data_IF_839227261251
#
_entry.id   IF_839227261251
#
_cell.length_a   1.000
_cell.length_b   1.000
_cell.length_c   1.000
_cell.angle_alpha   90.00
_cell.angle_beta   90.00
_cell.angle_gamma   90.00
#
_symmetry.space_group_name_H-M   'P 1'
#
loop_
_entity.id
_entity.type
_entity.pdbx_description
1 polymer ?
#
# COMPACT_ATOMS: atom_id res chain seq x y z
N UNK A 1 8.00 45.72 56.43
CA UNK A 1 8.09 47.13 55.69
C UNK A 1 8.25 46.60 54.50
N UNK A 2 7.77 46.11 53.55
CA UNK A 2 6.69 46.56 52.42
C UNK A 2 7.15 47.66 51.59
N UNK A 3 7.47 47.56 50.36
CA UNK A 3 6.81 47.68 49.29
C UNK A 3 6.68 46.87 48.33
N UNK A 4 5.69 45.83 47.55
CA UNK A 4 5.77 45.08 46.66
C UNK A 4 4.18 45.72 45.92
N UNK A 5 4.65 46.32 44.77
CA UNK A 5 3.21 46.46 43.40
C UNK A 5 3.35 46.28 42.39
N UNK A 6 3.13 44.99 42.48
CA UNK A 6 2.65 44.32 41.14
C UNK A 6 0.92 44.25 40.79
N UNK A 7 1.09 44.36 39.70
CA UNK A 7 -0.09 44.13 38.94
C UNK A 7 -1.67 44.73 39.62
N UNK A 8 -2.37 46.11 38.93
CA UNK A 8 -3.50 46.06 38.69
C UNK A 8 -3.83 46.10 37.04
N UNK A 9 -3.92 44.99 36.48
CA UNK A 9 -4.52 45.25 35.33
C UNK A 9 -6.20 45.23 35.97
N UNK A 10 -6.57 46.58 34.97
CA UNK A 10 -7.80 46.84 35.35
C UNK A 10 -9.04 46.10 35.12
N UNK A 11 -10.01 46.05 36.29
CA UNK A 11 -10.33 44.74 36.24
C UNK A 11 -11.76 45.11 35.49
N UNK A 12 -12.53 43.59 35.31
CA UNK A 12 -13.83 43.42 34.36
C UNK A 12 -14.64 44.44 35.11
N UNK A 13 -15.34 45.09 34.12
CA UNK A 13 -16.43 46.23 34.57
C UNK A 13 -16.99 46.90 33.15
N UNK A 14 -18.00 47.29 33.51
CA UNK A 14 -18.72 48.14 31.99
C UNK A 14 -17.88 49.57 32.04
N UNK A 15 -17.94 49.25 30.22
CA UNK A 15 -17.66 50.45 29.61
C UNK A 15 -18.58 51.69 28.90
N UNK A 16 -18.73 53.02 29.74
CA UNK A 16 -19.78 53.50 28.90
C UNK A 16 -19.26 54.24 27.69
N UNK A 17 -19.64 54.33 26.55
CA UNK A 17 -19.36 54.94 25.33
C UNK A 17 -20.20 56.31 25.41
N UNK A 18 -19.80 57.19 25.22
CA UNK A 18 -20.41 58.55 25.34
C UNK A 18 -20.56 59.08 23.57
N UNK A 19 -21.40 59.20 22.48
CA UNK A 19 -21.61 60.00 20.85
C UNK A 19 -21.73 61.39 21.44
N UNK A 20 -20.75 61.95 21.11
CA UNK A 20 -21.06 63.54 21.74
C UNK A 20 -21.40 64.52 20.59
N UNK A 21 -22.97 65.12 20.19
CA UNK A 21 -23.36 65.73 19.08
C UNK A 21 -24.01 67.39 19.92
N UNK A 22 -24.21 68.51 19.02
CA UNK A 22 -24.45 69.73 19.65
C UNK A 22 -26.17 69.77 20.38
N UNK A 23 -27.15 68.35 19.55
CA UNK A 23 -28.32 68.39 20.30
C UNK A 23 -28.69 67.36 21.06
N UNK A 24 -28.03 66.21 21.40
CA UNK A 24 -28.12 65.10 21.84
C UNK A 24 -26.97 64.10 22.10
N UNK A 25 -26.49 63.67 23.17
CA UNK A 25 -25.70 62.45 23.65
C UNK A 25 -26.14 61.42 23.49
N UNK A 26 -25.51 60.56 22.65
CA UNK A 26 -25.41 58.65 22.36
C UNK A 26 -24.82 58.04 23.38
N UNK A 27 -25.58 57.03 23.92
CA UNK A 27 -25.01 56.85 25.46
C UNK A 27 -25.30 54.80 24.98
N UNK A 28 -24.24 54.49 25.16
CA UNK A 28 -23.67 53.06 24.57
C UNK A 28 -22.96 52.22 26.28
N UNK A 29 -23.42 50.79 26.20
CA UNK A 29 -22.81 50.34 27.52
C UNK A 29 -22.48 49.19 27.57
N UNK A 30 -21.02 49.03 27.42
CA UNK A 30 -20.96 47.35 27.10
C UNK A 30 -21.00 46.22 28.23
N UNK A 31 -21.26 44.94 28.14
CA UNK A 31 -21.11 43.85 29.40
C UNK A 31 -19.96 44.24 30.01
N UNK A 32 -20.11 43.55 31.66
CA UNK A 32 -18.42 43.43 32.00
C UNK A 32 -17.53 43.05 32.17
N UNK A 33 -17.18 41.96 30.78
CA UNK A 33 -16.51 41.27 30.10
C UNK A 33 -16.25 42.12 29.00
N UNK A 34 -16.49 43.12 28.32
CA UNK A 34 -16.36 44.17 27.39
C UNK A 34 -16.43 43.46 26.01
N UNK A 35 -17.12 42.32 26.09
CA UNK A 35 -17.03 41.95 24.67
C UNK A 35 -18.49 42.62 23.71
N UNK A 36 -19.70 42.53 24.35
CA UNK A 36 -20.75 43.52 23.70
C UNK A 36 -20.85 44.76 24.20
N UNK A 37 -21.31 45.71 23.14
CA UNK A 37 -22.05 47.12 23.47
C UNK A 37 -23.11 46.90 23.00
N UNK A 38 -24.43 47.38 23.97
CA UNK A 38 -25.99 48.10 23.56
C UNK A 38 -26.17 49.02 23.48
N UNK A 39 -26.85 50.09 22.80
CA UNK A 39 -27.54 51.15 23.00
C UNK A 39 -28.21 50.88 24.39
N UNK A 40 -27.49 52.22 25.07
CA UNK A 40 -28.79 51.99 26.57
C UNK A 40 -29.75 53.81 26.54
N UNK A 41 -29.38 54.40 26.04
CA UNK A 41 -30.17 55.73 25.64
C UNK A 41 -29.50 56.27 24.75
N UNK A 42 -30.60 57.71 24.63
CA UNK A 42 -29.63 58.96 23.83
C UNK A 42 -30.62 60.18 24.87
N UNK A 43 -29.84 60.72 25.46
CA UNK A 43 -29.75 62.11 26.07
C UNK A 43 -30.10 63.26 25.36
N UNK A 44 -31.49 63.88 25.08
CA UNK A 44 -31.24 65.36 25.30
C UNK A 44 -30.31 66.44 26.03
N UNK A 45 -29.65 67.24 24.75
CA UNK A 45 -28.42 68.27 25.82
C UNK A 45 -28.98 69.69 26.27
N UNK A 46 -28.86 69.91 27.87
CA UNK A 46 -29.13 71.00 28.20
C UNK A 46 -27.98 72.22 28.55
N UNK A 47 -27.81 71.93 29.86
CA UNK A 47 -26.09 73.12 30.26
C UNK A 47 -25.75 71.74 30.73
N UNK A 48 -24.21 72.30 30.75
CA UNK A 48 -23.17 70.95 31.13
C UNK A 48 -23.44 70.29 31.73
N UNK A 49 -23.59 71.35 33.21
CA UNK A 49 -23.45 70.97 34.59
C UNK A 49 -24.67 69.90 34.80
N UNK A 50 -25.38 69.88 34.14
CA UNK A 50 -26.83 68.79 34.32
C UNK A 50 -26.94 67.61 33.61
N UNK A 51 -26.06 67.88 32.05
CA UNK A 51 -25.73 66.95 32.03
C UNK A 51 -24.92 65.65 31.99
N UNK A 52 -23.83 66.55 33.04
CA UNK A 52 -22.48 65.77 34.03
C UNK A 52 -23.60 65.29 34.93
N UNK A 53 -24.10 65.44 35.59
CA UNK A 53 -25.17 64.74 37.08
C UNK A 53 -26.04 63.52 36.13
N UNK A 54 -26.56 63.88 35.58
CA UNK A 54 -26.81 62.87 34.67
C UNK A 54 -26.13 61.85 34.19
N UNK A 55 -24.96 61.92 33.56
CA UNK A 55 -23.99 60.77 33.20
C UNK A 55 -23.39 60.21 34.30
N UNK A 56 -22.88 60.80 35.73
CA UNK A 56 -22.68 60.61 36.71
C UNK A 56 -23.61 59.69 37.47
N UNK A 57 -24.92 60.01 36.93
CA UNK A 57 -26.14 59.07 37.83
C UNK A 57 -25.87 57.06 36.99
N UNK A 58 -25.85 57.44 35.28
CA UNK A 58 -25.65 56.77 34.79
C UNK A 58 -24.35 55.58 35.23
N UNK A 59 -23.44 56.34 35.42
CA UNK A 59 -22.03 55.82 35.97
C UNK A 59 -21.88 55.29 36.97
N UNK A 60 -22.73 55.53 37.93
CA UNK A 60 -23.04 55.13 39.42
C UNK A 60 -24.25 53.94 39.23
N UNK A 61 -25.03 53.98 38.12
CA UNK A 61 -26.24 52.88 38.13
C UNK A 61 -25.96 51.79 37.84
N UNK A 62 -24.74 51.92 36.69
CA UNK A 62 -24.43 50.53 35.62
C UNK A 62 -22.77 49.98 36.16
N UNK A 63 -22.39 50.74 37.45
CA UNK A 63 -21.18 50.08 37.83
C UNK A 63 -20.21 50.45 36.61
N UNK A 64 -19.93 51.64 36.08
CA UNK A 64 -18.79 51.78 34.93
C UNK A 64 -17.60 52.25 35.72
N UNK A 65 -16.57 52.04 34.97
CA UNK A 65 -15.48 51.76 35.50
C UNK A 65 -14.47 52.12 34.31
N UNK A 66 -15.07 52.60 32.99
CA UNK A 66 -14.50 53.28 32.30
C UNK A 66 -15.13 53.78 31.13
N UNK A 67 -14.73 55.57 30.74
CA UNK A 67 -15.62 56.25 30.01
C UNK A 67 -14.74 55.73 28.61
N UNK A 68 -15.43 55.96 27.34
CA UNK A 68 -14.82 56.31 25.86
C UNK A 68 -16.00 57.37 25.30
N UNK A 69 -15.36 58.40 24.99
CA UNK A 69 -15.74 59.34 24.58
C UNK A 69 -15.72 59.51 22.63
N UNK A 70 -16.46 59.13 21.72
CA UNK A 70 -16.44 59.36 20.46
C UNK A 70 -15.98 60.88 19.80
N UNK A 71 -14.91 61.14 19.33
CA UNK A 71 -14.65 62.46 18.79
C UNK A 71 -15.40 62.38 17.66
N UNK A 72 -15.81 63.98 17.48
CA UNK A 72 -16.37 64.10 16.09
C UNK A 72 -15.84 64.27 14.88
N UNK A 73 -14.83 63.29 14.75
CA UNK A 73 -14.06 64.20 12.97
C UNK A 73 -15.20 64.28 11.71
N UNK A 74 -14.97 65.40 10.71
CA UNK A 74 -15.52 64.83 9.93
C UNK A 74 -14.18 64.21 8.72
N UNK A 75 -15.25 63.68 7.71
CA UNK A 75 -13.48 63.07 6.66
C UNK A 75 -12.46 63.63 6.52
N UNK A 76 -12.48 64.75 6.46
CA UNK A 76 -10.87 65.46 6.29
C UNK A 76 -10.43 65.29 7.72
N UNK A 77 -10.70 64.15 9.13
CA UNK A 77 -9.72 64.81 9.68
C UNK A 77 -9.68 66.35 10.58
N UNK A 78 -10.36 67.25 10.38
CA UNK A 78 -11.09 68.08 10.86
C UNK A 78 -12.02 68.40 12.25
N UNK A 79 -12.00 68.62 12.58
CA UNK A 79 -13.25 68.91 13.81
C UNK A 79 -14.10 69.61 13.16
N UNK A 80 -15.41 68.52 13.45
CA UNK A 80 -16.85 68.79 12.67
C UNK A 80 -17.55 69.43 13.53
N UNK A 81 -17.95 70.57 13.18
CA UNK A 81 -19.07 71.59 14.36
C UNK A 81 -18.51 73.05 14.12
N UNK A 82 -19.90 74.04 14.30
CA UNK A 82 -19.45 75.28 14.72
C UNK A 82 -19.49 75.46 16.28
N UNK A 83 -18.65 75.01 16.78
CA UNK A 83 -18.63 75.23 18.59
C UNK A 83 -17.87 74.46 19.21
N UNK A 84 -16.68 74.59 19.57
CA UNK A 84 -16.11 74.09 20.40
C UNK A 84 -15.13 72.83 20.01
N UNK A 85 -13.92 73.07 19.88
CA UNK A 85 -12.64 72.28 19.78
C UNK A 85 -12.37 70.66 20.34
N UNK A 86 -12.64 69.72 19.58
CA UNK A 86 -11.99 68.80 20.45
C UNK A 86 -11.31 68.95 21.68
N UNK A 87 -10.07 69.12 21.37
CA UNK A 87 -9.66 70.04 22.58
C UNK A 87 -9.82 71.18 23.53
N UNK A 88 -10.74 71.69 23.70
CA UNK A 88 -11.79 71.96 24.49
C UNK A 88 -12.10 71.10 25.15
N UNK A 89 -13.26 69.79 24.92
CA UNK A 89 -13.89 68.55 25.41
C UNK A 89 -12.58 68.22 26.11
N UNK A 90 -11.47 67.59 25.60
CA UNK A 90 -10.47 67.24 26.02
C UNK A 90 -9.74 67.85 26.98
N UNK A 91 -9.47 69.23 26.61
CA UNK A 91 -8.89 70.42 27.63
C UNK A 91 -9.54 70.57 28.68
N UNK A 92 -11.05 70.06 28.88
CA UNK A 92 -12.13 70.44 30.48
C UNK A 92 -12.37 69.42 30.94
N UNK A 93 -12.09 68.15 30.01
CA UNK A 93 -11.80 66.54 30.96
C UNK A 93 -10.32 66.39 31.45
N UNK A 94 -9.65 66.62 31.19
CA UNK A 94 -8.01 66.84 31.74
C UNK A 94 -8.12 68.03 32.70
N UNK A 95 -8.20 68.90 32.19
CA UNK A 95 -8.46 70.41 33.27
C UNK A 95 -9.44 70.60 34.15
N UNK A 96 -9.33 69.83 35.25
CA UNK A 96 -9.49 70.59 36.59
C UNK A 96 -10.80 70.48 36.79
N UNK A 97 -12.14 70.32 36.42
CA UNK A 97 -13.51 70.51 36.86
C UNK A 97 -14.53 68.50 36.23
N UNK A 98 -14.21 68.01 35.60
CA UNK A 98 -14.63 66.94 35.48
C UNK A 98 -13.77 65.44 36.11
N UNK A 99 -12.72 65.81 36.93
CA UNK A 99 -11.61 65.08 37.43
C UNK A 99 -12.04 65.16 38.92
N UNK A 100 -13.07 66.00 39.43
CA UNK A 100 -13.57 65.94 40.60
C UNK A 100 -14.50 64.87 40.78
N UNK A 101 -15.42 64.26 40.36
CA UNK A 101 -16.75 63.26 40.56
C UNK A 101 -16.16 61.99 39.89
N UNK A 102 -15.47 61.83 39.05
CA UNK A 102 -15.60 59.96 38.69
C UNK A 102 -14.29 59.16 38.86
N UNK A 103 -13.29 59.99 39.15
CA UNK A 103 -11.79 59.30 38.86
C UNK A 103 -11.57 57.94 38.23
N UNK A 104 -12.20 58.10 37.12
CA UNK A 104 -12.28 57.13 35.66
C UNK A 104 -11.02 57.68 34.74
N UNK A 105 -10.17 56.30 34.30
CA UNK A 105 -9.46 56.97 33.27
C UNK A 105 -10.16 56.57 32.14
N UNK A 106 -9.90 57.92 31.20
CA UNK A 106 -10.27 57.84 29.70
C UNK A 106 -9.23 57.73 28.99
N UNK A 107 -9.42 56.41 27.65
CA UNK A 107 -8.35 56.78 26.76
C UNK A 107 -8.93 56.80 25.41
N UNK A 108 -8.45 57.40 24.42
CA UNK A 108 -8.30 57.62 23.25
C UNK A 108 -7.77 56.87 22.34
N UNK A 109 -8.93 55.43 21.38
CA UNK A 109 -7.92 54.81 20.71
C UNK A 109 -8.36 53.99 19.47
N UNK A 110 -7.64 54.34 18.53
CA UNK A 110 -7.93 54.50 17.13
C UNK A 110 -8.02 53.16 16.22
N UNK A 111 -9.23 52.72 15.93
CA UNK A 111 -9.44 51.85 15.29
C UNK A 111 -8.49 51.17 13.77
N UNK A 112 -7.76 51.78 13.65
CA UNK A 112 -6.86 51.55 12.06
C UNK A 112 -5.69 50.89 12.42
N UNK A 113 -5.00 50.37 13.69
CA UNK A 113 -3.85 49.78 14.25
C UNK A 113 -4.39 48.62 14.24
N UNK A 114 -5.30 47.74 14.41
CA UNK A 114 -5.57 46.48 14.33
C UNK A 114 -6.26 46.06 13.18
N UNK A 115 -6.96 46.97 12.00
CA UNK A 115 -6.98 46.13 10.77
C UNK A 115 -6.03 46.09 9.57
N UNK A 116 -5.15 47.04 9.91
CA UNK A 116 -3.56 47.42 9.20
C UNK A 116 -2.51 46.06 9.39
N UNK A 117 -2.79 45.70 10.40
CA UNK A 117 -1.81 44.76 11.44
C UNK A 117 -2.53 43.41 11.10
N UNK A 118 -3.46 43.19 10.81
CA UNK A 118 -4.88 41.97 10.34
C UNK A 118 -4.73 41.46 8.71
N UNK A 119 -4.32 42.74 8.25
CA UNK A 119 -4.78 42.70 6.53
C UNK A 119 -3.02 42.11 6.32
N UNK A 120 -2.27 42.74 6.75
CA UNK A 120 -0.24 42.27 6.62
C UNK A 120 -0.31 40.60 7.14
N UNK A 121 -0.78 40.58 8.36
CA UNK A 121 -0.92 38.92 8.49
C UNK A 121 -1.35 37.59 7.82
N UNK A 122 -2.49 38.51 7.07
CA UNK A 122 -3.52 37.60 6.37
C UNK A 122 -2.94 37.93 5.01
N UNK A 123 -2.00 38.39 4.74
CA UNK A 123 -1.24 38.55 3.14
C UNK A 123 -0.32 38.04 3.18
N UNK A 124 0.55 37.51 4.74
CA UNK A 124 1.64 36.92 5.04
C UNK A 124 1.07 35.57 4.59
N UNK A 125 0.57 35.25 5.20
CA UNK A 125 -0.05 33.90 5.50
C UNK A 125 -0.97 33.43 4.10
N UNK A 126 -1.23 34.16 3.11
CA UNK A 126 -1.51 33.94 2.02
C UNK A 126 -0.17 33.72 0.83
N UNK A 127 0.43 34.89 0.92
CA UNK A 127 1.71 34.17 0.56
C UNK A 127 2.94 33.01 0.74
N UNK A 128 2.67 32.51 2.20
CA UNK A 128 3.70 31.74 2.53
C UNK A 128 2.33 30.34 1.85
N UNK A 129 1.46 30.13 1.98
CA UNK A 129 0.27 29.09 1.63
C UNK A 129 0.83 28.55 -0.18
N UNK A 130 0.15 29.95 -0.82
CA UNK A 130 1.17 30.12 -1.99
C UNK A 130 2.14 29.73 -2.14
N UNK A 131 3.49 30.07 -1.73
CA UNK A 131 4.57 29.27 -1.90
C UNK A 131 4.54 27.80 -1.66
N UNK A 132 4.19 27.58 -0.86
CA UNK A 132 4.16 25.66 -0.19
C UNK A 132 2.92 25.15 -1.39
N UNK A 133 2.19 25.65 -1.95
CA UNK A 133 1.53 25.00 -2.50
C UNK A 133 2.22 25.20 -4.21
N UNK A 134 2.71 26.07 -4.59
CA UNK A 134 3.38 26.44 -5.66
C UNK A 134 4.97 25.13 -5.65
N UNK A 135 5.50 25.09 -4.33
CA UNK A 135 6.39 24.15 -4.55
C UNK A 135 6.23 22.72 -4.32
N UNK A 136 4.43 22.52 -3.92
CA UNK A 136 4.18 21.09 -4.31
C UNK A 136 3.53 20.51 -5.37
N UNK A 137 3.04 22.13 -6.13
CA UNK A 137 2.67 21.87 -7.86
C UNK A 137 3.63 21.88 -9.24
N UNK A 138 4.83 22.09 -8.16
CA UNK A 138 5.95 22.32 -9.64
C UNK A 138 7.21 20.99 -9.41
N UNK A 139 7.39 20.73 -10.38
CA UNK A 139 8.15 19.30 -10.67
C UNK A 139 9.53 19.68 -10.08
N UNK A 140 9.99 18.81 -9.18
CA UNK A 140 11.35 19.10 -8.66
C UNK A 140 12.63 18.61 -9.93
N UNK A 141 13.44 19.48 -10.58
CA UNK A 141 14.43 19.42 -11.44
C UNK A 141 15.46 18.83 -11.05
N UNK A 142 15.68 18.68 -9.73
CA UNK A 142 16.78 17.63 -9.54
C UNK A 142 16.72 16.09 -9.34
N UNK A 143 15.61 15.97 -10.35
CA UNK A 143 14.89 14.31 -10.14
C UNK A 143 16.32 13.27 -11.23
N UNK A 144 17.19 13.24 -10.87
CA UNK A 144 18.63 12.88 -11.01
C UNK A 144 18.45 11.11 -11.89
N UNK A 145 17.03 10.46 -11.42
CA UNK A 145 17.40 8.74 -11.61
C UNK A 145 16.04 8.66 -13.13
N UNK A 146 16.57 8.09 -13.36
CA UNK A 146 15.89 7.42 -14.78
C UNK A 146 15.18 6.79 -14.99
N UNK A 147 15.75 5.96 -12.80
CA UNK A 147 14.63 5.02 -12.29
C UNK A 147 15.14 4.52 -10.36
N UNK A 148 14.63 5.05 -9.79
CA UNK A 148 14.92 5.11 -8.41
C UNK A 148 13.99 4.13 -7.59
N UNK A 149 14.32 3.28 -6.80
CA UNK A 149 13.40 2.42 -5.71
C UNK A 149 13.58 2.76 -4.68
N UNK A 150 13.17 3.37 -3.77
CA UNK A 150 13.28 3.90 -2.28
C UNK A 150 12.57 3.20 -1.21
N UNK A 151 13.21 2.53 -0.13
CA UNK A 151 12.36 1.84 0.85
C UNK A 151 12.15 2.94 1.79
N UNK A 152 10.76 2.62 2.46
CA UNK A 152 10.46 3.40 3.52
C UNK A 152 9.85 2.45 4.53
N UNK A 153 10.68 2.41 5.76
CA UNK A 153 10.42 1.26 6.84
C UNK A 153 9.15 1.79 7.22
N UNK A 154 8.61 0.60 7.65
CA UNK A 154 7.67 0.20 9.02
C UNK A 154 8.03 1.15 10.11
N UNK A 155 7.02 2.13 10.53
CA UNK A 155 7.04 2.83 11.49
C UNK A 155 7.76 3.98 12.03
N UNK A 156 8.08 4.00 10.08
CA UNK A 156 8.61 5.59 10.01
C UNK A 156 7.48 6.73 10.18
N UNK A 157 7.55 7.46 11.03
CA UNK A 157 7.32 9.23 10.57
C UNK A 157 7.09 10.24 10.09
N UNK A 158 6.25 10.56 9.24
CA UNK A 158 6.66 11.42 8.06
C UNK A 158 7.76 12.41 8.28
N UNK A 159 8.63 12.56 9.21
CA UNK A 159 9.56 13.64 9.32
C UNK A 159 10.65 12.68 8.33
N UNK A 160 10.56 11.16 9.15
CA UNK A 160 11.82 10.13 8.29
C UNK A 160 11.85 10.03 7.39
N UNK A 161 10.50 9.62 6.50
CA UNK A 161 9.77 9.28 5.09
C UNK A 161 10.49 10.69 4.32
N UNK A 162 10.13 11.80 4.93
CA UNK A 162 10.88 13.08 4.01
C UNK A 162 12.22 13.06 3.88
N UNK A 163 13.19 13.27 5.17
CA UNK A 163 14.55 12.94 5.03
C UNK A 163 14.61 12.08 4.58
N UNK A 164 14.13 10.39 3.98
CA UNK A 164 14.52 9.12 3.55
C UNK A 164 14.13 10.25 1.62
N UNK A 165 13.18 10.86 1.55
CA UNK A 165 12.78 11.07 0.01
C UNK A 165 14.05 12.51 -0.26
N UNK A 166 13.92 12.97 0.52
CA UNK A 166 15.38 14.64 0.47
C UNK A 166 17.38 13.50 0.24
N UNK A 167 17.09 13.13 1.24
CA UNK A 167 18.48 11.84 0.98
C UNK A 167 18.76 11.34 -0.28
N UNK A 168 17.30 10.88 -1.28
CA UNK A 168 17.63 9.97 -2.09
C UNK A 168 17.27 10.95 -3.56
N UNK A 169 17.30 11.94 -3.39
CA UNK A 169 16.79 13.74 -4.11
C UNK A 169 15.74 13.33 -4.90
N UNK A 170 14.28 12.79 -4.02
CA UNK A 170 13.14 12.69 -5.23
C UNK A 170 12.59 13.97 -4.79
N UNK A 171 12.42 14.60 -3.27
CA UNK A 171 12.17 16.11 -3.02
C UNK A 171 13.28 16.67 -2.99
N UNK A 172 12.83 17.95 -2.98
CA UNK A 172 14.25 19.20 -2.87
C UNK A 172 14.05 19.45 -1.11
N UNK A 173 15.16 19.25 -0.45
CA UNK A 173 15.10 19.75 1.02
C UNK A 173 14.72 21.22 1.35
N UNK A 174 13.64 20.97 1.92
CA UNK A 174 12.97 21.62 2.27
C UNK A 174 11.92 21.87 3.68
N UNK A 175 11.94 22.86 4.05
CA UNK A 175 11.08 22.77 5.27
C UNK A 175 9.54 22.89 5.05
N UNK A 176 8.95 23.00 4.01
CA UNK A 176 7.85 23.10 3.32
C UNK A 176 7.13 21.96 3.02
N UNK A 177 7.59 21.26 3.22
CA UNK A 177 7.67 19.07 3.03
C UNK A 177 6.71 18.72 4.24
N UNK A 178 6.73 19.06 5.26
CA UNK A 178 6.44 19.06 6.75
C UNK A 178 5.71 19.76 6.75
N UNK A 179 5.42 21.15 6.17
CA UNK A 179 4.44 22.19 6.81
C UNK A 179 3.13 21.83 5.74
N UNK A 180 3.16 21.24 4.47
CA UNK A 180 2.56 20.95 3.53
C UNK A 180 1.78 19.55 3.76
N UNK A 181 2.21 18.45 4.50
CA UNK A 181 1.55 17.39 4.92
C UNK A 181 0.69 17.97 6.39
N UNK A 182 1.08 18.90 7.07
CA UNK A 182 0.22 19.28 8.25
C UNK A 182 -0.42 20.03 7.68
N UNK A 183 -0.69 20.83 6.73
CA UNK A 183 -1.67 21.97 6.65
C UNK A 183 -2.94 20.96 5.79
N UNK A 184 -2.04 19.93 5.09
CA UNK A 184 -3.40 18.87 4.14
C UNK A 184 -3.65 17.95 5.37
N UNK A 185 -3.46 17.67 6.54
CA UNK A 185 -4.44 16.39 7.45
C UNK A 185 -3.10 15.51 7.17
N UNK A 186 -2.68 15.19 6.38
CA UNK A 186 -2.03 13.73 5.68
C UNK A 186 -0.74 12.98 6.35
N UNK A 187 -0.45 14.18 7.25
CA UNK A 187 1.12 13.53 7.91
C UNK A 187 0.64 11.94 8.87
N UNK A 188 0.08 11.46 8.86
CA UNK A 188 -0.50 9.97 9.23
C UNK A 188 -0.75 9.15 8.03
N UNK A 189 -1.13 9.49 7.12
CA UNK A 189 -1.01 8.67 5.81
C UNK A 189 -0.70 8.33 4.83
N UNK A 190 0.45 8.71 5.35
CA UNK A 190 2.01 7.72 4.43
C UNK A 190 2.07 5.90 4.92
N UNK A 191 2.57 5.33 3.96
CA UNK A 191 2.72 4.47 4.14
C UNK A 191 4.18 3.48 3.68
N UNK A 192 4.18 2.56 4.73
CA UNK A 192 5.58 2.03 3.99
C UNK A 192 5.44 1.10 3.39
N UNK A 193 7.10 0.97 2.51
CA UNK A 193 7.03 0.23 1.62
C UNK A 193 8.14 0.53 0.26
N UNK A 194 8.38 0.01 -0.48
CA UNK A 194 9.16 -0.01 -1.70
C UNK A 194 8.22 1.28 -2.49
N UNK A 195 8.78 2.45 -2.93
CA UNK A 195 8.37 3.09 -4.05
C UNK A 195 8.96 3.23 -5.64
N UNK A 196 8.37 2.75 -6.35
CA UNK A 196 9.34 3.39 -7.63
C UNK A 196 9.16 4.47 -7.90
N UNK A 197 10.17 5.65 -8.77
CA UNK A 197 10.17 6.95 -9.17
C UNK A 197 10.89 6.52 -10.50
N UNK A 198 10.20 6.61 -11.50
CA UNK A 198 10.39 6.40 -12.88
C UNK A 198 10.50 7.60 -13.83
N UNK A 199 9.88 9.14 -13.18
CA UNK A 199 10.05 10.14 -13.81
C UNK A 199 9.85 11.53 -12.71
N UNK A 200 10.58 12.21 -13.26
CA UNK A 200 10.14 13.54 -12.58
C UNK A 200 8.48 13.74 -12.13
N UNK A 201 8.34 14.15 -10.58
CA UNK A 201 7.27 13.90 -9.84
C UNK A 201 7.09 15.01 -9.13
N UNK A 202 6.14 16.07 -8.86
CA UNK A 202 6.16 17.06 -7.95
C UNK A 202 5.92 16.49 -6.68
N UNK A 203 6.33 17.18 -5.54
CA UNK A 203 6.24 16.68 -4.46
C UNK A 203 5.38 16.56 -3.84
N UNK A 204 3.57 16.79 -4.12
CA UNK A 204 2.45 16.67 -4.07
C UNK A 204 2.34 15.34 -4.74
N UNK A 205 2.33 14.89 -5.80
CA UNK A 205 2.32 13.63 -6.18
C UNK A 205 3.28 12.31 -5.88
N UNK A 206 4.66 12.89 -4.97
CA UNK A 206 5.19 12.05 -4.13
C UNK A 206 4.45 11.60 -3.10
N UNK A 207 3.49 12.52 -2.28
CA UNK A 207 3.21 12.28 -1.29
C UNK A 207 1.74 11.68 -1.60
N UNK A 208 1.47 11.68 -2.25
CA UNK A 208 -0.25 11.40 -2.84
C UNK A 208 0.47 9.34 -3.40
N UNK A 209 1.69 9.52 -3.80
CA UNK A 209 1.96 7.93 -4.03
C UNK A 209 1.96 7.06 -2.77
N UNK A 210 2.62 7.73 -1.65
CA UNK A 210 3.01 7.22 -0.56
C UNK A 210 1.70 6.93 0.07
N UNK A 211 0.98 8.11 0.11
CA UNK A 211 -0.34 7.99 1.30
C UNK A 211 -1.61 6.98 0.24
N UNK A 212 -1.67 6.55 -1.12
CA UNK A 212 -2.25 5.55 -1.66
C UNK A 212 -1.57 4.14 -1.17
N UNK A 213 -0.17 4.34 -1.13
CA UNK A 213 0.28 2.61 -0.95
C UNK A 213 0.80 2.12 -2.17
N UNK A 214 0.53 3.13 -3.75
CA UNK A 214 1.30 2.67 -4.66
C UNK A 214 2.56 1.91 -4.80
N UNK A 215 2.61 1.09 -4.04
CA UNK A 215 4.18 0.49 -3.53
C UNK A 215 4.76 -0.67 -4.79
N UNK A 216 5.99 -0.34 -4.74
CA UNK A 216 6.88 -1.42 -5.71
C UNK A 216 6.59 -2.41 -5.64
N UNK A 217 5.37 -3.99 -6.53
CA UNK A 217 5.54 -5.11 -6.76
C UNK A 217 7.19 -5.85 -7.31
N UNK A 218 8.46 -6.88 -6.39
CA UNK A 218 8.87 -8.19 -7.75
C UNK A 218 8.07 -8.86 -7.50
N UNK A 219 8.16 -9.25 -9.31
CA UNK A 219 7.51 -10.52 -9.87
C UNK A 219 8.10 -11.61 -9.93
N UNK A 220 7.75 -12.99 -9.44
CA UNK A 220 8.45 -13.71 -9.37
C UNK A 220 7.72 -14.85 -9.83
N UNK A 221 8.16 -15.38 -11.47
CA UNK A 221 7.51 -16.64 -11.60
C UNK A 221 7.74 -18.08 -11.51
N UNK A 222 7.02 -18.65 -10.95
CA UNK A 222 7.67 -19.86 -10.79
C UNK A 222 6.31 -20.88 -11.88
N UNK A 223 7.44 -21.72 -12.46
CA UNK A 223 6.93 -22.40 -13.77
C UNK A 223 6.52 -23.94 -13.41
N UNK A 224 5.38 -24.64 -14.19
CA UNK A 224 4.71 -25.56 -13.83
C UNK A 224 5.77 -26.27 -14.06
N UNK A 225 5.18 -27.58 -13.06
CA UNK A 225 5.94 -29.00 -12.74
C UNK A 225 7.37 -28.86 -11.99
N UNK A 226 7.45 -27.47 -12.05
CA UNK A 226 9.12 -27.62 -11.19
C UNK A 226 8.62 -28.22 -9.72
N UNK A 227 9.23 -28.67 -9.12
CA UNK A 227 9.82 -29.12 -6.99
C UNK A 227 9.60 -27.76 -6.34
N UNK A 228 9.39 -28.60 -5.15
CA UNK A 228 9.38 -27.24 -4.35
C UNK A 228 10.73 -26.62 -3.99
N UNK A 229 11.36 -27.77 -3.82
CA UNK A 229 13.22 -26.91 -3.72
C UNK A 229 13.47 -25.76 -5.07
N UNK A 230 13.08 -26.29 -5.86
CA UNK A 230 13.45 -25.81 -7.03
C UNK A 230 12.81 -23.88 -6.87
N UNK A 231 11.36 -24.19 -6.11
CA UNK A 231 10.35 -22.70 -6.04
C UNK A 231 10.85 -22.21 -4.79
N UNK A 232 11.75 -22.68 -3.29
CA UNK A 232 12.89 -21.95 -2.80
C UNK A 232 13.66 -21.17 -3.31
N UNK A 233 14.42 -22.36 -4.38
CA UNK A 233 15.79 -21.33 -4.64
C UNK A 233 14.77 -20.10 -5.78
N UNK A 234 14.08 -20.36 -5.94
CA UNK A 234 13.46 -19.35 -7.14
C UNK A 234 13.44 -17.47 -6.69
N UNK A 235 12.29 -18.05 -5.19
CA UNK A 235 12.28 -17.03 -4.41
C UNK A 235 13.01 -16.75 -3.85
N UNK A 236 14.35 -17.12 -3.22
CA UNK A 236 15.57 -17.08 -2.50
C UNK A 236 16.06 -16.03 -2.99
N UNK A 237 16.67 -17.01 -4.33
CA UNK A 237 17.40 -15.89 -5.58
C UNK A 237 17.03 -14.37 -5.70
N UNK A 238 15.43 -14.48 -5.93
CA UNK A 238 14.94 -13.32 -6.16
C UNK A 238 14.40 -12.31 -4.61
N UNK A 239 15.91 -12.46 -3.89
CA UNK A 239 15.63 -11.16 -2.64
C UNK A 239 14.40 -11.97 -1.55
N UNK A 240 14.29 -12.89 -1.48
CA UNK A 240 12.63 -13.10 -0.54
C UNK A 240 13.20 -14.41 0.23
N UNK A 241 13.70 -13.82 1.47
CA UNK A 241 13.94 -15.07 2.89
C UNK A 241 15.02 -16.16 2.90
N UNK A 242 14.94 -17.22 3.38
CA UNK A 242 16.23 -18.02 3.22
C UNK A 242 15.43 -19.40 3.11
N UNK A 243 16.26 -20.10 2.72
CA UNK A 243 15.85 -21.63 1.90
C UNK A 243 15.66 -22.43 3.43
N UNK A 244 16.15 -21.69 4.37
CA UNK A 244 15.41 -22.65 5.84
C UNK A 244 14.02 -22.18 6.35
N UNK A 245 13.84 -21.22 5.79
CA UNK A 245 12.42 -20.46 6.58
C UNK A 245 11.52 -21.22 5.25
N UNK A 246 11.50 -21.27 4.06
CA UNK A 246 10.79 -21.95 3.20
C UNK A 246 10.87 -23.69 3.46
N UNK A 247 11.77 -24.11 4.26
CA UNK A 247 11.28 -25.75 4.68
C UNK A 247 11.01 -25.91 5.77
N UNK A 248 10.88 -25.10 7.09
CA UNK A 248 10.06 -24.70 7.72
C UNK A 248 8.64 -24.61 7.24
N UNK A 249 8.34 -23.82 6.52
CA UNK A 249 6.87 -23.15 6.07
C UNK A 249 5.94 -24.23 5.00
N UNK A 250 6.88 -25.44 4.62
CA UNK A 250 6.21 -25.97 3.64
C UNK A 250 5.93 -27.16 4.21
N UNK A 251 6.63 -27.58 5.86
CA UNK A 251 6.26 -28.92 6.73
C UNK A 251 4.67 -28.30 7.43
N UNK A 252 3.92 -26.95 7.12
CA UNK A 252 3.03 -26.71 8.11
C UNK A 252 1.80 -27.07 6.70
N UNK A 253 1.33 -27.98 7.24
CA UNK A 253 0.01 -29.18 6.40
C UNK A 253 -1.10 -28.19 7.06
N UNK A 254 -0.88 -27.31 7.67
CA UNK A 254 -2.69 -27.23 8.29
C UNK A 254 -3.12 -25.82 7.02
N UNK A 255 -2.63 -25.46 6.41
CA UNK A 255 -2.71 -25.04 4.96
C UNK A 255 -3.89 -25.70 4.29
N UNK A 256 -3.99 -27.17 4.04
CA UNK A 256 -4.31 -28.08 3.19
C UNK A 256 -5.02 -29.35 3.82
N UNK A 257 -4.86 -29.27 4.80
CA UNK A 257 -5.40 -30.50 5.73
C UNK A 257 -6.69 -30.46 5.50
N UNK A 258 -7.66 -29.78 5.39
CA UNK A 258 -9.08 -29.76 5.53
C UNK A 258 -9.35 -30.37 3.74
N UNK A 259 -8.32 -30.36 3.05
CA UNK A 259 -8.36 -31.04 1.50
C UNK A 259 -7.57 -32.29 1.85
N UNK A 260 -6.61 -32.41 2.40
CA UNK A 260 -5.59 -33.57 2.06
C UNK A 260 -4.85 -33.73 3.88
N UNK A 261 -5.98 -34.71 4.38
CA UNK A 261 -6.05 -34.61 6.02
C UNK A 261 -4.53 -35.72 6.30
N UNK A 262 -4.13 -36.47 4.69
CA UNK A 262 -2.97 -37.29 5.19
C UNK A 262 -1.18 -36.23 4.99
N UNK A 263 -1.66 -34.95 4.62
CA UNK A 263 -0.35 -34.21 3.95
C UNK A 263 0.86 -34.33 5.19
N UNK A 264 2.14 -34.41 4.63
CA UNK A 264 3.23 -34.48 5.13
C UNK A 264 3.98 -33.37 5.15
N UNK A 265 3.55 -32.90 3.98
CA UNK A 265 4.17 -31.36 3.24
C UNK A 265 3.25 -30.91 2.90
N UNK A 266 4.06 -29.64 1.62
CA UNK A 266 3.14 -28.79 0.46
C UNK A 266 3.56 -29.57 -0.59
N UNK A 267 4.07 -30.55 -1.49
CA UNK A 267 4.66 -30.88 -2.36
C UNK A 267 3.23 -30.72 -3.56
N UNK A 268 3.43 -30.34 -4.68
CA UNK A 268 2.38 -30.25 -5.77
C UNK A 268 1.04 -29.35 -5.08
N UNK A 269 1.38 -28.78 -4.13
CA UNK A 269 0.48 -27.78 -3.49
C UNK A 269 0.55 -26.30 -3.64
N UNK A 270 1.81 -26.08 -4.51
CA UNK A 270 2.93 -24.29 -4.39
C UNK A 270 2.43 -24.14 -5.76
N UNK A 271 0.74 -23.97 -6.02
CA UNK A 271 0.32 -23.34 -7.16
C UNK A 271 1.86 -22.43 -8.72
N UNK A 272 1.44 -22.94 -9.39
CA UNK A 272 2.66 -22.86 -10.75
C UNK A 272 1.94 -20.94 -10.89
N UNK A 273 2.43 -19.98 -10.70
CA UNK A 273 2.01 -18.55 -11.37
C UNK A 273 3.04 -17.49 -11.49
N UNK A 274 2.76 -16.28 -11.77
CA UNK A 274 3.73 -15.06 -11.33
C UNK A 274 3.37 -14.30 -9.73
N UNK A 275 3.85 -14.01 -9.26
CA UNK A 275 3.92 -13.97 -7.70
C UNK A 275 3.92 -12.08 -7.78
N UNK A 276 3.37 -11.48 -7.37
CA UNK A 276 3.65 -9.90 -7.68
C UNK A 276 3.73 -9.93 -5.39
N UNK A 277 5.19 -9.48 -5.10
CA UNK A 277 5.72 -9.63 -3.99
C UNK A 277 6.22 -8.28 -3.14
N UNK A 278 5.63 -7.78 -2.12
CA UNK A 278 6.42 -6.96 -1.63
C UNK A 278 7.55 -7.10 -1.00
N UNK A 279 8.68 -6.55 -0.85
CA UNK A 279 9.92 -6.73 -0.31
C UNK A 279 9.78 -6.91 1.60
N UNK A 280 10.18 -8.04 1.88
CA UNK A 280 10.19 -7.89 3.22
C UNK A 280 8.32 -9.12 3.29
N UNK A 281 8.05 -9.53 1.96
CA UNK A 281 6.73 -10.75 2.39
C UNK A 281 7.96 -11.62 2.43
N UNK A 282 7.10 -12.68 3.93
CA UNK A 282 7.74 -13.71 3.91
C UNK A 282 7.77 -14.64 4.08
N UNK A 283 8.71 -15.98 3.85
CA UNK A 283 8.33 -17.09 3.64
C UNK A 283 7.36 -17.77 3.36
N UNK A 284 7.03 -17.94 4.66
CA UNK A 284 5.76 -18.44 5.18
C UNK A 284 4.48 -17.63 4.40
N UNK A 285 3.96 -16.24 4.56
CA UNK A 285 3.09 -15.52 3.44
C UNK A 285 2.91 -15.77 2.24
N UNK A 286 4.61 -16.32 1.49
CA UNK A 286 4.42 -16.51 0.06
C UNK A 286 3.88 -18.00 0.20
N UNK A 287 4.46 -18.79 1.12
CA UNK A 287 3.62 -20.03 0.77
C UNK A 287 2.44 -20.61 1.13
N UNK A 288 1.52 -19.71 1.66
CA UNK A 288 0.77 -19.31 2.25
C UNK A 288 -0.48 -19.04 1.10
N UNK A 289 0.35 -17.95 0.43
CA UNK A 289 -0.16 -17.08 -1.05
C UNK A 289 -0.17 -18.37 -2.07
N UNK A 290 0.68 -19.33 -2.10
CA UNK A 290 0.78 -20.32 -3.20
C UNK A 290 -0.16 -21.45 -3.43
N UNK A 291 -0.66 -21.28 -1.54
CA UNK A 291 -1.91 -22.81 -1.46
C UNK A 291 -3.14 -22.39 -1.89
N UNK A 292 -3.19 -21.15 -1.35
CA UNK A 292 -4.59 -20.27 -1.85
C UNK A 292 -4.95 -20.10 -2.99
N UNK A 293 -3.56 -20.10 -4.18
CA UNK A 293 -3.82 -19.93 -5.34
C UNK A 293 -4.20 -21.16 -6.10
N UNK A 294 -3.76 -22.28 -5.61
CA UNK A 294 -4.08 -23.57 -5.80
C UNK A 294 -5.40 -23.92 -5.18
N UNK A 295 -5.90 -23.64 -3.97
CA UNK A 295 -7.17 -23.68 -3.59
C UNK A 295 -8.26 -22.76 -4.52
N UNK A 296 -8.06 -21.64 -5.20
CA UNK A 296 -8.74 -21.25 -6.29
C UNK A 296 -9.00 -21.71 -7.58
N UNK A 297 -7.52 -22.12 -7.85
CA UNK A 297 -7.79 -23.21 -9.15
C UNK A 297 -8.24 -24.21 -9.07
N UNK A 298 -8.45 -25.24 -7.94
CA UNK A 298 -9.11 -26.28 -7.83
C UNK A 298 -10.25 -26.32 -7.63
N UNK A 299 -11.09 -25.95 -8.43
CA UNK A 299 -12.37 -25.73 -8.09
C UNK A 299 -13.16 -26.46 -7.55
N UNK A 300 -14.46 -25.88 -6.61
CA UNK A 300 -15.53 -26.65 -6.35
C UNK A 300 -15.97 -28.21 -7.06
N UNK A 301 -16.50 -27.96 -8.44
CA UNK A 301 -16.80 -28.61 -9.73
C UNK A 301 -15.50 -30.03 -9.95
N UNK A 302 -14.48 -29.37 -9.98
CA UNK A 302 -13.19 -30.81 -9.69
C UNK A 302 -13.13 -31.48 -8.74
N UNK A 303 -13.28 -30.79 -7.18
CA UNK A 303 -13.57 -31.90 -6.20
C UNK A 303 -14.87 -32.91 -6.00
N UNK A 304 -16.34 -32.86 -6.82
CA UNK A 304 -16.99 -33.11 -7.22
C UNK A 304 -16.81 -34.61 -8.10
N UNK A 305 -16.57 -33.84 -9.18
CA UNK A 305 -15.53 -34.99 -10.18
C UNK A 305 -14.19 -35.99 -10.23
N UNK A 306 -13.49 -35.62 -9.37
CA UNK A 306 -12.63 -36.32 -8.28
C UNK A 306 -12.99 -37.28 -7.13
N UNK A 307 -14.21 -37.01 -6.60
CA UNK A 307 -15.39 -37.62 -5.44
C UNK A 307 -15.78 -39.04 -6.41
N UNK A 308 -15.74 -38.51 -7.29
CA UNK A 308 -16.71 -39.98 -8.58
C UNK A 308 -16.32 -40.57 -8.46
N UNK A 309 -14.68 -40.16 -8.96
CA UNK A 309 -13.64 -41.39 -9.21
C UNK A 309 -13.33 -41.65 -8.38
N UNK A 310 -13.64 -41.65 -7.08
CA UNK A 310 -12.69 -42.26 -5.82
C UNK A 310 -11.32 -41.86 -5.70
N UNK A 311 -11.17 -40.69 -6.07
CA UNK A 311 -9.98 -40.33 -5.80
C UNK A 311 -10.04 -39.07 -4.82
N UNK A 312 -8.66 -39.41 -3.58
CA UNK A 312 -8.16 -37.77 -2.96
C UNK A 312 -7.50 -37.34 -3.77
N UNK A 313 -7.67 -35.66 -3.06
CA UNK A 313 -7.09 -34.54 -4.04
C UNK A 313 -5.64 -34.79 -3.93
N UNK A 314 -4.85 -36.04 -3.08
CA UNK A 314 -3.62 -35.89 -2.96
C UNK A 314 -3.31 -37.18 -4.45
N UNK A 315 -3.80 -37.72 -4.34
CA UNK A 315 -4.03 -38.51 -5.76
C UNK A 315 -4.39 -38.25 -7.06
N UNK A 316 -5.67 -37.06 -7.27
CA UNK A 316 -5.47 -36.60 -8.00
C UNK A 316 -4.54 -35.40 -8.51
N UNK A 317 -3.91 -35.15 -7.35
CA UNK A 317 -2.36 -33.56 -7.65
C UNK A 317 -1.24 -34.77 -8.03
N UNK A 318 -1.41 -35.61 -7.37
CA UNK A 318 -0.01 -36.59 -7.79
C UNK A 318 -0.31 -36.79 -9.10
N UNK A 319 -1.34 -37.82 -9.70
CA UNK A 319 -1.68 -37.97 -11.04
C UNK A 319 -1.32 -36.62 -12.28
N UNK A 320 -1.96 -35.46 -11.78
CA UNK A 320 -1.52 -34.31 -12.34
C UNK A 320 -0.06 -34.11 -12.55
N UNK A 321 0.58 -34.05 -11.48
CA UNK A 321 2.26 -33.82 -11.16
C UNK A 321 2.56 -34.88 -12.49
N UNK A 322 2.78 -35.70 -12.66
CA UNK A 322 3.00 -37.49 -13.33
C UNK A 322 2.59 -36.73 -15.03
N UNK A 323 1.58 -36.19 -15.00
CA UNK A 323 0.97 -35.57 -16.04
C UNK A 323 1.91 -34.75 -16.90
N UNK A 324 2.33 -33.47 -15.98
CA UNK A 324 2.74 -32.16 -16.05
C UNK A 324 4.49 -32.64 -16.69
N UNK A 325 4.80 -33.64 -15.96
CA UNK A 325 6.00 -34.01 -16.73
C UNK A 325 6.28 -34.93 -17.83
N UNK A 326 5.23 -35.29 -18.37
CA UNK A 326 5.72 -36.28 -19.70
C UNK A 326 4.93 -35.48 -20.95
N UNK A 327 4.28 -34.08 -21.19
CA UNK A 327 4.19 -33.91 -21.94
C UNK A 327 3.90 -32.28 -22.02
N UNK A 328 4.75 -31.44 -22.73
CA UNK A 328 4.56 -30.07 -22.88
C UNK A 328 3.51 -29.33 -23.81
N UNK A 329 2.65 -30.20 -24.38
CA UNK A 329 1.45 -29.85 -25.16
C UNK A 329 0.00 -30.34 -23.86
N UNK A 330 -0.93 -29.25 -23.93
CA UNK A 330 -1.96 -29.42 -23.18
C UNK A 330 -2.82 -29.91 -23.41
N UNK A 331 -3.02 -30.23 -25.02
CA UNK A 331 -4.21 -31.09 -25.20
C UNK A 331 -4.17 -32.42 -25.11
N UNK A 332 -2.96 -32.61 -24.80
CA UNK A 332 -2.49 -34.32 -24.79
C UNK A 332 -2.72 -34.85 -23.64
N UNK A 333 -2.59 -33.63 -22.50
CA UNK A 333 -2.84 -34.37 -21.48
C UNK A 333 -3.97 -35.39 -20.60
N UNK A 334 -5.13 -34.85 -21.09
CA UNK A 334 -6.27 -35.71 -21.00
C UNK A 334 -6.41 -37.23 -21.36
N UNK A 335 -4.82 -37.49 -22.66
CA UNK A 335 -5.12 -38.23 -23.06
C UNK A 335 -4.02 -39.60 -22.13
N UNK A 336 -2.82 -38.50 -21.51
CA UNK A 336 -1.54 -39.31 -21.06
C UNK A 336 -2.22 -39.57 -19.20
N UNK A 337 -3.50 -38.55 -19.48
CA UNK A 337 -4.11 -39.17 -17.92
C UNK A 337 -4.91 -39.88 -17.90
N UNK A 338 -5.62 -40.55 -19.49
CA UNK A 338 -6.67 -41.79 -19.53
C UNK A 338 -5.62 -43.04 -19.74
N UNK A 339 -4.09 -42.90 -20.13
CA UNK A 339 -3.51 -44.05 -20.10
C UNK A 339 -3.19 -44.33 -18.55
N UNK A 340 -2.49 -43.65 -18.25
CA UNK A 340 -1.89 -43.77 -16.29
C UNK A 340 -3.69 -44.38 -15.44
N UNK A 341 -4.90 -43.73 -16.09
CA UNK A 341 -5.58 -44.54 -15.17
C UNK A 341 -5.92 -45.68 -15.72
N UNK A 342 -6.40 -46.10 -17.11
CA UNK A 342 -6.33 -47.48 -17.73
C UNK A 342 -5.08 -48.52 -17.18
N UNK A 343 -4.13 -48.37 -16.89
CA UNK A 343 -3.07 -49.08 -16.42
C UNK A 343 -3.65 -49.13 -14.57
N UNK A 344 -3.88 -47.77 -13.84
CA UNK A 344 -4.14 -48.69 -12.67
C UNK A 344 -5.52 -49.19 -12.46
N UNK A 345 -6.07 -49.14 -13.38
CA UNK A 345 -7.39 -49.94 -13.69
C UNK A 345 -7.13 -51.30 -13.64
N UNK A 346 -6.43 -51.56 -14.46
CA UNK A 346 -5.71 -52.91 -15.15
C UNK A 346 -5.05 -53.44 -14.03
N UNK A 347 -4.44 -52.71 -13.24
CA UNK A 347 -3.01 -53.00 -11.93
C UNK A 347 -1.69 -53.36 -12.84
N UNK A 348 -1.66 -52.90 -13.88
CA UNK A 348 -0.29 -52.51 -14.43
C UNK A 348 0.24 -51.52 -13.70
N UNK A 349 2.13 -51.57 -13.78
CA UNK A 349 2.95 -50.16 -13.17
C UNK A 349 2.50 -49.13 -13.69
N UNK A 350 3.01 -48.15 -13.49
CA UNK A 350 2.94 -47.07 -14.58
C UNK A 350 3.82 -46.72 -15.11
N UNK A 351 5.33 -47.11 -14.41
CA UNK A 351 6.34 -46.87 -15.64
C UNK A 351 6.92 -45.47 -16.10
N UNK A 352 6.60 -44.49 -15.27
CA UNK A 352 6.66 -42.90 -15.61
C UNK A 352 7.98 -42.61 -15.08
N UNK A 353 8.93 -42.22 -16.11
CA UNK A 353 10.35 -41.62 -16.13
C UNK A 353 10.91 -40.44 -14.83
N UNK A 354 9.44 -39.64 -14.77
CA UNK A 354 9.65 -38.62 -13.65
C UNK A 354 9.72 -38.61 -12.04
N UNK A 355 9.00 -39.76 -12.19
CA UNK A 355 8.96 -40.58 -10.84
C UNK A 355 9.94 -41.23 -10.19
N UNK A 356 10.95 -41.92 -11.07
CA UNK A 356 12.39 -42.24 -10.74
C UNK A 356 13.23 -41.23 -10.63
N UNK A 357 13.06 -40.19 -11.61
CA UNK A 357 14.07 -39.13 -11.52
C UNK A 357 13.68 -37.84 -10.26
N UNK A 358 12.13 -38.18 -9.70
CA UNK A 358 12.25 -37.28 -8.75
C UNK A 358 13.17 -38.15 -7.33
N UNK A 359 12.76 -39.78 -7.18
CA UNK A 359 13.28 -40.28 -6.10
C UNK A 359 14.72 -40.14 -6.07
N UNK A 360 15.72 -39.89 -7.34
CA UNK A 360 17.19 -39.73 -7.29
C UNK A 360 17.26 -38.58 -7.03
N UNK A 361 16.95 -37.40 -7.14
CA UNK A 361 16.38 -35.74 -7.06
C UNK A 361 16.46 -35.46 -5.24
N UNK A 362 15.60 -36.40 -4.71
CA UNK A 362 15.80 -36.45 -3.63
C UNK A 362 16.84 -36.82 -2.19
N UNK A 363 17.21 -37.73 -3.20
CA UNK A 363 19.17 -38.69 -2.76
C UNK A 363 19.86 -37.80 -3.36
N UNK A 364 19.51 -36.70 -4.11
CA UNK A 364 20.80 -35.75 -4.48
C UNK A 364 21.86 -36.43 -5.55
N UNK A 365 21.34 -37.68 -6.35
CA UNK A 365 21.79 -38.92 -6.79
C UNK A 365 21.25 -38.02 -8.11
N UNK A 366 20.83 -37.33 -8.70
CA UNK A 366 20.15 -37.02 -10.04
C UNK A 366 21.53 -36.28 -11.23
N UNK A 367 22.24 -36.69 -12.12
CA UNK A 367 22.83 -36.26 -12.60
C UNK A 367 22.12 -34.85 -14.48
N UNK A 368 20.91 -35.64 -14.41
CA UNK A 368 20.77 -34.80 -15.33
C UNK A 368 20.09 -35.85 -16.47
N UNK A 369 20.77 -37.47 -16.52
CA UNK A 369 20.67 -38.54 -17.30
C UNK A 369 19.59 -39.54 -16.58
N UNK A 370 18.59 -40.28 -16.84
CA UNK A 370 18.49 -41.68 -16.26
C UNK A 370 19.20 -42.47 -17.39
N UNK A 371 19.34 -43.06 -15.65
CA UNK A 371 20.13 -44.90 -16.84
C UNK A 371 19.20 -46.08 -16.83
N UNK A 372 19.86 -47.15 -17.10
CA UNK A 372 19.38 -48.40 -16.95
C UNK A 372 19.21 -48.77 -15.36
N UNK A 373 20.36 -48.63 -14.33
CA UNK A 373 20.12 -49.08 -13.35
C UNK A 373 19.55 -47.70 -12.48
N UNK A 374 19.06 -46.66 -12.30
CA UNK A 374 18.35 -45.81 -12.39
C UNK A 374 16.97 -46.52 -11.95
N UNK A 375 15.92 -47.17 -12.73
CA UNK A 375 15.06 -47.36 -12.70
C UNK A 375 15.19 -48.44 -11.98
N UNK A 376 16.29 -49.53 -11.10
CA UNK A 376 16.07 -49.78 -9.85
C UNK A 376 15.77 -49.62 -9.00
N UNK A 377 15.81 -48.30 -8.70
CA UNK A 377 16.52 -47.51 -7.44
C UNK A 377 15.19 -48.32 -6.09
N UNK A 378 15.34 -48.66 -5.32
CA UNK A 378 14.52 -49.27 -4.20
C UNK A 378 14.16 -47.36 -3.52
N UNK A 379 12.60 -47.00 -3.74
CA UNK A 379 11.57 -45.86 -3.40
C UNK A 379 10.46 -46.12 -3.63
N UNK A 380 9.37 -46.27 -2.68
CA UNK A 380 8.01 -45.74 -3.55
C UNK A 380 7.44 -45.03 -4.63
N UNK A 381 8.13 -44.17 -4.94
CA UNK A 381 8.11 -43.02 -6.00
C UNK A 381 8.51 -43.64 -7.50
N UNK A 382 9.08 -45.05 -7.11
CA UNK A 382 9.44 -45.80 -8.35
C UNK A 382 8.05 -46.57 -8.93
N UNK A 383 7.63 -45.83 -9.73
CA UNK A 383 6.61 -46.55 -10.81
C UNK A 383 6.78 -47.79 -11.61
N UNK A 384 7.98 -48.36 -11.90
CA UNK A 384 8.83 -49.50 -12.31
C UNK A 384 8.71 -50.55 -11.44
N UNK A 385 8.70 -50.35 -10.14
CA UNK A 385 8.95 -51.46 -9.13
C UNK A 385 7.66 -51.53 -8.65
N UNK A 386 6.87 -50.50 -7.83
CA UNK A 386 5.95 -50.30 -6.84
C UNK A 386 4.46 -50.64 -7.95
N UNK A 387 3.70 -50.73 -7.97
CA UNK A 387 2.22 -50.45 -8.40
C UNK A 387 1.51 -49.73 -8.16
N UNK A 388 0.48 -49.21 -8.65
CA UNK A 388 -0.35 -47.64 -8.02
C UNK A 388 0.23 -46.14 -8.39
N UNK A 389 -0.01 -45.41 -7.91
CA UNK A 389 0.21 -43.96 -7.23
C UNK A 389 1.14 -43.96 -6.63
N UNK A 390 2.64 -43.24 -7.38
CA UNK A 390 2.88 -42.83 -5.66
C UNK A 390 2.64 -42.33 -4.91
N UNK A 391 3.68 -42.19 -3.49
CA UNK A 391 2.89 -41.46 -2.08
C UNK A 391 2.35 -39.96 -2.03
N UNK A 392 3.23 -39.54 -2.99
CA UNK A 392 2.31 -37.93 -3.14
C UNK A 392 3.19 -37.49 -4.47
N UNK A 393 2.88 -35.95 -4.74
CA UNK A 393 2.78 -35.48 -6.30
C UNK A 393 4.85 -35.40 -6.11
N UNK A 394 5.32 -35.69 -7.51
CA UNK A 394 6.49 -35.43 -8.34
C UNK A 394 6.49 -33.87 -8.12
N UNK A 395 5.97 -32.79 -8.23
CA UNK A 395 6.59 -31.23 -8.44
C UNK A 395 4.67 -30.76 -8.25
N UNK A 396 4.84 -29.72 -8.63
CA UNK A 396 3.70 -28.87 -8.84
C UNK A 396 2.85 -28.35 -10.33
N UNK A 397 2.05 -28.97 -10.34
CA UNK A 397 1.22 -29.26 -11.33
C UNK A 397 0.41 -27.69 -12.16
N UNK A 398 0.46 -27.80 -13.53
CA UNK A 398 -0.41 -26.58 -13.81
C UNK A 398 -2.02 -27.13 -13.92
N UNK A 399 -2.85 -25.75 -14.09
CA UNK A 399 -4.14 -25.69 -13.96
C UNK A 399 -4.83 -26.35 -14.96
N UNK A 400 -3.80 -26.81 -16.06
CA UNK A 400 -4.20 -27.82 -17.50
C UNK A 400 -4.10 -29.51 -17.13
N UNK A 401 -3.61 -29.82 -16.43
CA UNK A 401 -2.83 -31.42 -15.68
C UNK A 401 -3.38 -31.48 -14.57
N UNK A 402 -4.23 -30.44 -13.81
CA UNK A 402 -5.13 -30.87 -12.55
C UNK A 402 -6.62 -31.23 -13.49
N UNK A 403 -7.02 -30.38 -14.24
CA UNK A 403 -8.28 -30.63 -15.22
C UNK A 403 -7.89 -32.21 -15.47
N UNK A 404 -6.76 -32.40 -16.51
CA UNK A 404 -6.70 -33.58 -16.76
C UNK A 404 -7.11 -34.96 -15.98
N UNK A 405 -6.27 -34.93 -14.60
CA UNK A 405 -6.25 -35.63 -13.56
C UNK A 405 -7.60 -36.28 -13.42
N UNK A 406 -8.73 -35.14 -13.34
CA UNK A 406 -10.27 -34.90 -12.56
C UNK A 406 -10.95 -35.26 -13.58
N UNK A 407 -10.82 -35.39 -14.93
CA UNK A 407 -11.70 -35.41 -16.33
C UNK A 407 -10.42 -35.80 -17.48
N UNK A 408 -10.05 -37.27 -17.47
CA UNK A 408 -9.11 -37.67 -18.53
C UNK A 408 -10.49 -38.03 -19.79
N UNK A 409 -9.28 -37.97 -20.71
CA UNK A 409 -10.49 -38.44 -21.70
C UNK A 409 -10.45 -39.96 -21.96
N UNK A 410 -11.78 -40.09 -22.34
CA UNK A 410 -12.30 -41.55 -22.27
C UNK A 410 -11.36 -42.36 -23.43
N UNK A 411 -10.98 -43.13 -23.41
CA UNK A 411 -9.47 -44.04 -24.04
C UNK A 411 -9.49 -45.25 -23.80
N UNK A 412 -8.79 -45.79 -24.86
CA UNK A 412 -8.38 -47.56 -24.37
C UNK A 412 -7.15 -47.48 -24.15
N UNK A 413 -6.30 -46.52 -24.75
CA UNK A 413 -4.98 -46.23 -24.47
C UNK A 413 -4.11 -47.14 -23.61
N UNK A 414 -3.15 -47.83 -23.01
CA UNK A 414 -2.03 -48.07 -22.19
C UNK A 414 -0.86 -47.60 -22.53
N UNK A 415 0.06 -46.92 -23.96
CA UNK A 415 1.40 -47.15 -23.84
C UNK A 415 1.30 -45.78 -24.69
N UNK A 416 2.22 -44.84 -24.44
CA UNK A 416 2.22 -43.60 -25.74
C UNK A 416 3.60 -43.52 -25.50
N UNK A 417 4.05 -43.14 -27.20
CA UNK A 417 6.05 -42.83 -27.17
C UNK A 417 6.22 -41.78 -27.70
N UNK A 418 6.62 -40.69 -27.43
CA UNK A 418 7.34 -39.26 -28.29
C UNK A 418 7.96 -39.54 -29.62
N UNK A 419 6.82 -38.80 -30.49
CA UNK A 419 7.16 -38.88 -32.00
C UNK A 419 8.53 -38.15 -32.42
N UNK A 420 9.21 -37.11 -31.29
CA UNK A 420 10.29 -36.73 -31.17
C UNK A 420 10.05 -35.24 -32.46
N UNK A 421 8.41 -34.99 -32.35
CA UNK A 421 7.75 -33.76 -32.85
C UNK A 421 7.61 -32.75 -31.64
N UNK A 422 7.52 -33.02 -30.35
CA UNK A 422 6.71 -32.53 -29.37
C UNK A 422 5.16 -32.72 -28.75
N UNK A 423 5.07 -34.45 -29.62
CA UNK A 423 3.99 -35.05 -29.38
C UNK A 423 3.92 -36.46 -29.39
N UNK A 424 3.08 -37.21 -28.78
CA UNK A 424 2.54 -38.80 -28.42
C UNK A 424 1.84 -39.23 -29.30
N UNK A 425 2.65 -40.36 -30.21
CA UNK A 425 1.52 -41.84 -30.47
C UNK A 425 0.93 -42.62 -29.35
N UNK A 426 -0.20 -42.52 -29.25
CA UNK A 426 -1.05 -43.37 -28.14
C UNK A 426 -0.98 -44.87 -28.67
N UNK A 427 -0.79 -45.79 -27.91
CA UNK A 427 -1.46 -47.33 -28.20
C UNK A 427 -2.38 -48.11 -27.12
N UNK A 428 -2.91 -49.13 -27.72
CA UNK A 428 -3.40 -49.74 -26.69
C UNK A 428 -3.25 -51.31 -27.12
N UNK A 429 -1.86 -51.33 -27.34
CA UNK A 429 -1.21 -52.76 -27.38
C UNK A 429 0.09 -52.85 -27.18
N UNK A 430 0.98 -53.15 -26.38
CA UNK A 430 2.11 -53.65 -26.32
C UNK A 430 2.94 -53.96 -28.03
N UNK A 431 2.37 -54.81 -28.84
CA UNK A 431 3.10 -54.92 -30.32
C UNK A 431 2.50 -53.37 -30.99
N UNK A 432 1.58 -52.69 -31.04
CA UNK A 432 1.46 -51.50 -31.64
C UNK A 432 2.87 -50.33 -31.19
N UNK A 433 2.79 -50.39 -29.77
CA UNK A 433 3.40 -49.70 -29.10
C UNK A 433 4.95 -49.79 -29.40
N UNK A 434 5.52 -51.48 -29.35
CA UNK A 434 6.64 -51.72 -30.30
C UNK A 434 7.28 -50.88 -31.09
N UNK A 435 6.18 -51.10 -32.09
CA UNK A 435 6.05 -50.83 -33.63
C UNK A 435 6.65 -48.98 -33.89
N UNK A 436 5.24 -48.35 -32.72
CA UNK A 436 5.80 -47.09 -32.82
C UNK A 436 7.21 -46.40 -32.50
N UNK A 437 8.05 -47.22 -31.51
CA UNK A 437 8.89 -46.32 -31.03
C UNK A 437 10.04 -47.23 -31.54
N UNK A 438 10.01 -48.10 -32.73
CA UNK A 438 10.94 -48.20 -33.84
C UNK A 438 10.83 -47.39 -34.24
N UNK A 439 9.77 -47.13 -34.79
CA UNK A 439 9.45 -45.75 -36.20
C UNK A 439 10.12 -44.41 -35.73
N UNK A 440 9.58 -44.25 -34.31
CA UNK A 440 9.64 -42.39 -33.78
C UNK A 440 11.28 -42.40 -32.78
N UNK A 441 11.66 -43.54 -32.18
CA UNK A 441 13.07 -43.81 -31.51
C UNK A 441 14.05 -44.15 -31.96
N UNK A 442 13.96 -45.30 -32.42
CA UNK A 442 14.82 -46.49 -32.97
C UNK A 442 15.27 -46.03 -34.35
N UNK A 443 14.26 -45.60 -35.39
CA UNK A 443 14.84 -45.58 -36.69
C UNK A 443 15.51 -44.13 -36.69
N UNK A 444 15.01 -43.22 -36.75
CA UNK A 444 15.50 -41.67 -36.38
C UNK A 444 17.48 -41.88 -35.97
N UNK A 445 17.16 -42.20 -34.62
CA UNK A 445 18.87 -42.56 -33.91
C UNK A 445 19.71 -43.24 -34.98
N UNK A 446 18.90 -44.36 -35.59
CA UNK A 446 20.11 -44.84 -36.56
C UNK A 446 20.24 -43.92 -37.79
N UNK A 447 19.12 -43.30 -38.16
CA UNK A 447 19.84 -42.80 -39.24
C UNK A 447 20.80 -41.70 -39.25
N UNK A 448 20.62 -40.65 -37.45
CA UNK A 448 21.53 -40.22 -37.55
C UNK A 448 23.06 -40.42 -37.23
N UNK A 449 23.07 -41.49 -36.43
CA UNK A 449 24.13 -42.22 -36.11
C UNK A 449 24.98 -42.47 -37.94
N UNK A 450 24.42 -43.12 -39.16
CA UNK A 450 25.10 -43.06 -40.29
C UNK A 450 25.14 -42.31 -41.22
N UNK A 451 24.32 -40.84 -40.66
CA UNK A 451 24.73 -39.98 -41.19
C UNK A 451 26.17 -38.67 -41.24
N UNK A 452 26.58 -39.08 -39.71
CA UNK A 452 27.01 -38.77 -38.79
C UNK A 452 28.61 -39.33 -38.70
N UNK A 453 28.65 -40.42 -39.52
CA UNK A 453 29.60 -41.47 -39.43
C UNK A 453 30.46 -40.31 -41.51
N UNK A 454 31.78 -40.25 -40.85
CA UNK A 454 32.51 -39.33 -41.61
C UNK A 454 32.80 -40.61 -43.08
N UNK A 455 32.56 -40.11 -44.34
CA UNK A 455 32.54 -40.98 -45.60
C UNK A 455 34.52 -40.26 -45.26
N UNK A 456 35.32 -41.83 -44.74
CA UNK A 456 36.79 -41.52 -44.67
C UNK A 456 36.77 -42.60 -45.69
N UNK A 457 37.58 -41.99 -46.43
CA UNK A 457 37.83 -42.05 -47.80
C UNK A 457 39.06 -43.30 -48.10
N UNK A 458 38.28 -44.35 -48.98
CA UNK A 458 38.90 -44.77 -49.85
C UNK A 458 39.77 -43.69 -50.90
N UNK A 459 40.91 -43.11 -50.42
CA UNK A 459 41.79 -42.78 -51.80
C UNK A 459 43.32 -43.41 -51.89
N UNK A 460 43.38 -43.79 -52.64
CA UNK A 460 44.39 -44.50 -53.65
C UNK A 460 45.98 -44.40 -53.03
#
# INVERSE_FOLDING_TARGET
MNDSTAGRRGGAGRTLALDYGDRRIGIALSDELGLAARPLMTLARTTWPRDLERLAAIIREHDVRRIVVGLPLDMDDRPGGRGHSPADLAGRAAGGRCCGMTRLPTWLRDHWLLGTTGIVLLVLLLTVSAQIFLWAAIPYRGYGASFAIIEIPEGTGALRAIEVLEEHGIIQRSPLALTYLRMTGRTRGLKAGEYSFTRPMTPGEVFDKLISGDVYYHRVTIPEGVRSDEVFAQFVRSGFGTEEEYREAFRDTSLIADLDSEATDLEGYLFPDTYSLQKGTTPKAIIATMVARFREVFQPSWIEKMRQRGLTIREATTLASMVEWETAQAEENALVASVFYNRLRLGMRLQCDPTVIYALAMRNAFDGNIRKEDLKIDSRYNTYRYFGLPPGPIGNPGSSTLQAAVEPADTRYLYFVSMNTGRHFFSTTLSEHNRAVWQYQVRPFRQRKTSRSPAGGRGN
#
